data_IF_130625633354
#
_entry.id   IF_130625633354
#
_cell.length_a   1.000
_cell.length_b   1.000
_cell.length_c   1.000
_cell.angle_alpha   90.00
_cell.angle_beta   90.00
_cell.angle_gamma   90.00
#
_symmetry.space_group_name_H-M   'P 1'
#
loop_
_entity.id
_entity.type
_entity.pdbx_description
1 polymer ?
#
# COMPACT_ATOMS: atom_id res chain seq x y z
N UNK A 1 -6.85 24.07 11.34
CA UNK A 1 -5.20 23.26 10.66
C UNK A 1 -4.74 21.85 10.40
N UNK A 2 -5.74 20.68 10.46
CA UNK A 2 -5.85 19.31 10.18
C UNK A 2 -5.56 19.26 9.07
N UNK A 3 -5.73 20.06 7.75
CA UNK A 3 -6.01 19.61 5.71
C UNK A 3 -5.00 20.61 5.40
N UNK A 4 -3.68 20.69 6.24
CA UNK A 4 -1.70 21.07 5.70
C UNK A 4 -1.24 19.74 6.05
N UNK A 5 -1.49 19.00 6.96
CA UNK A 5 -0.89 17.83 7.55
C UNK A 5 -0.92 16.18 6.60
N UNK A 6 -2.44 16.16 5.74
CA UNK A 6 -2.49 15.00 5.02
C UNK A 6 -2.04 15.34 3.15
N UNK A 7 -1.11 16.75 2.81
CA UNK A 7 -0.79 16.89 1.93
C UNK A 7 0.89 16.73 1.92
N UNK A 8 1.49 16.84 3.55
CA UNK A 8 2.73 16.49 3.33
C UNK A 8 2.97 14.85 3.52
N UNK A 9 2.28 13.93 3.68
CA UNK A 9 2.58 12.44 3.78
C UNK A 9 3.07 12.10 2.33
N UNK A 10 2.69 12.72 1.66
CA UNK A 10 2.67 12.61 -0.29
C UNK A 10 4.34 12.93 -0.56
N UNK A 11 5.13 13.45 -0.05
CA UNK A 11 6.11 14.36 -0.76
C UNK A 11 7.36 14.33 0.04
N UNK A 12 7.83 12.74 -0.64
CA UNK A 12 9.21 12.10 -0.26
C UNK A 12 9.25 10.90 -1.05
N UNK A 13 10.42 11.01 -1.79
CA UNK A 13 11.01 10.38 -2.80
C UNK A 13 10.73 10.26 -4.23
N UNK A 14 11.06 11.36 -4.97
CA UNK A 14 11.55 11.45 -6.33
C UNK A 14 12.81 10.90 -6.82
N UNK A 15 12.60 10.05 -6.82
CA UNK A 15 13.98 9.14 -7.60
C UNK A 15 13.59 8.09 -8.47
N UNK A 16 13.36 8.06 -9.51
CA UNK A 16 13.29 7.10 -10.74
C UNK A 16 12.16 6.04 -10.89
N UNK A 17 11.02 6.55 -10.64
CA UNK A 17 9.74 5.90 -11.23
C UNK A 17 9.47 6.87 -12.05
N UNK A 18 9.11 5.84 -13.07
CA UNK A 18 8.68 6.27 -14.59
C UNK A 18 6.91 6.61 -14.37
N UNK A 19 6.89 7.77 -14.22
CA UNK A 19 5.51 7.93 -14.33
C UNK A 19 4.81 7.76 -15.38
N UNK A 20 3.38 6.83 -15.59
CA UNK A 20 2.81 7.54 -17.10
C UNK A 20 2.25 8.98 -16.73
N UNK A 21 1.52 9.68 -17.69
CA UNK A 21 1.07 11.07 -17.74
C UNK A 21 -0.57 10.36 -16.97
N UNK A 22 -0.82 10.73 -15.92
CA UNK A 22 -2.13 10.28 -15.61
C UNK A 22 -3.18 10.88 -16.58
N UNK A 23 -4.41 9.71 -16.72
CA UNK A 23 -5.50 10.21 -17.48
C UNK A 23 -6.70 10.66 -16.89
N UNK A 24 -6.81 11.76 -17.36
CA UNK A 24 -8.28 12.23 -16.25
C UNK A 24 -9.28 12.40 -16.57
N UNK A 25 -10.52 11.88 -16.45
CA UNK A 25 -11.74 12.42 -16.87
C UNK A 25 -12.99 12.78 -15.75
N UNK A 26 -13.90 13.56 -16.35
CA UNK A 26 -14.86 14.44 -15.26
C UNK A 26 -16.19 14.27 -15.51
N UNK A 27 -16.74 14.18 -14.87
CA UNK A 27 -18.31 14.01 -14.34
C UNK A 27 -18.96 14.79 -13.36
N UNK A 28 -19.57 16.04 -13.40
CA UNK A 28 -20.56 16.86 -12.55
C UNK A 28 -19.81 17.42 -11.65
N UNK A 29 -18.65 17.82 -11.68
CA UNK A 29 -17.66 18.30 -10.84
C UNK A 29 -16.91 17.39 -10.30
N UNK A 30 -16.51 16.06 -10.17
CA UNK A 30 -15.67 15.35 -10.10
C UNK A 30 -14.68 14.90 -11.46
N UNK A 31 -13.58 14.45 -10.47
CA UNK A 31 -12.22 14.59 -11.16
C UNK A 31 -11.36 13.25 -10.95
N UNK A 32 -11.43 12.34 -11.61
CA UNK A 32 -11.30 10.66 -11.95
C UNK A 32 -9.53 10.69 -12.69
N UNK A 33 -8.52 10.13 -12.09
CA UNK A 33 -7.29 10.08 -12.65
C UNK A 33 -7.14 8.89 -12.10
N UNK A 34 -6.31 8.23 -13.37
CA UNK A 34 -5.67 6.76 -13.34
C UNK A 34 -4.09 7.15 -13.39
N UNK A 35 -3.53 6.24 -12.49
CA UNK A 35 -1.82 6.46 -12.70
C UNK A 35 -1.10 5.17 -12.63
N UNK A 36 -0.35 4.76 -13.32
CA UNK A 36 0.26 3.80 -13.50
C UNK A 36 1.78 3.94 -13.36
N UNK A 37 2.34 3.46 -12.54
CA UNK A 37 3.78 3.35 -11.97
C UNK A 37 4.54 2.30 -12.19
N UNK A 38 6.20 2.42 -12.34
CA UNK A 38 6.36 0.86 -12.90
C UNK A 38 7.89 1.55 -12.60
N UNK A 39 8.71 0.15 -11.87
CA UNK A 39 9.82 0.39 -11.38
C UNK A 39 10.33 0.42 -9.73
N UNK A 40 11.55 1.09 -9.58
CA UNK A 40 11.77 0.70 -8.15
C UNK A 40 10.31 1.84 -7.20
N UNK A 41 10.64 1.11 -6.07
CA UNK A 41 9.58 2.23 -5.05
C UNK A 41 10.60 2.01 -4.07
N UNK A 42 10.29 3.64 -3.44
CA UNK A 42 11.03 3.84 -2.06
C UNK A 42 11.04 2.81 -1.00
N UNK A 43 12.12 2.38 -0.21
CA UNK A 43 12.31 1.44 0.50
C UNK A 43 11.58 2.00 1.61
N UNK A 44 11.29 1.20 2.14
CA UNK A 44 10.10 1.26 3.63
C UNK A 44 10.08 0.59 4.91
N UNK A 45 10.09 0.91 5.91
CA UNK A 45 10.00 -0.01 6.83
C UNK A 45 8.51 -0.85 7.09
N UNK A 46 8.93 -2.02 7.65
CA UNK A 46 7.62 -3.12 7.80
C UNK A 46 7.39 -3.73 9.34
N UNK A 47 6.19 -3.55 9.79
CA UNK A 47 6.18 -3.68 11.07
C UNK A 47 5.59 -5.94 10.83
N UNK A 48 6.05 -6.24 12.22
CA UNK A 48 5.95 -7.51 11.82
C UNK A 48 4.30 -8.10 11.80
N UNK A 49 4.08 -8.23 10.72
CA UNK A 49 2.41 -9.03 10.04
C UNK A 49 2.78 -10.65 9.75
N UNK A 50 1.65 -11.21 10.14
CA UNK A 50 1.01 -12.86 10.13
C UNK A 50 2.49 -13.55 10.40
N UNK A 51 2.98 -13.20 11.60
CA UNK A 51 3.95 -14.01 11.78
C UNK A 51 5.56 -13.59 11.47
N UNK A 52 5.34 -12.80 10.42
CA UNK A 52 6.97 -12.08 9.25
C UNK A 52 7.81 -11.59 10.64
N UNK A 53 8.96 -11.40 10.41
CA UNK A 53 9.91 -10.25 10.59
C UNK A 53 9.68 -9.27 10.49
N UNK A 54 9.73 -8.13 11.18
CA UNK A 54 9.88 -6.37 10.87
C UNK A 54 11.46 -6.03 10.23
N UNK A 55 11.54 -5.58 9.48
CA UNK A 55 12.84 -4.84 8.61
C UNK A 55 12.51 -4.09 7.52
N UNK A 56 13.39 -3.66 6.52
CA UNK A 56 13.28 -2.59 5.76
C UNK A 56 12.91 -3.63 4.52
N UNK A 57 12.10 -2.97 3.62
CA UNK A 57 11.48 -3.29 1.96
C UNK A 57 12.29 -3.04 1.57
N UNK A 58 13.10 -2.94 0.11
CA UNK A 58 13.06 -2.29 -1.04
C UNK A 58 12.53 -3.13 -2.28
N UNK A 59 11.63 -2.76 -3.36
CA UNK A 59 11.74 -3.40 -4.06
C UNK A 59 11.26 -2.92 -5.62
N UNK A 60 11.05 -3.09 -6.84
CA UNK A 60 10.43 -2.72 -7.89
C UNK A 60 9.35 -3.57 -8.44
N UNK A 61 8.07 -2.98 -9.30
CA UNK A 61 6.98 -3.37 -9.47
C UNK A 61 6.39 -2.89 -10.81
N UNK A 62 5.01 -2.45 -10.70
CA UNK A 62 4.06 -2.39 -11.21
C UNK A 62 2.75 -2.02 -9.98
N UNK A 63 2.49 -0.69 -10.07
CA UNK A 63 1.20 -0.46 -9.49
C UNK A 63 -0.09 0.78 -10.49
N UNK A 64 -1.20 0.30 -10.38
CA UNK A 64 -2.20 0.55 -11.03
C UNK A 64 -3.08 1.85 -9.64
N UNK A 65 -3.25 2.88 -9.89
CA UNK A 65 -4.09 3.62 -8.95
C UNK A 65 -5.28 4.23 -9.43
N UNK A 66 -6.43 4.55 -9.24
CA UNK A 66 -7.52 4.90 -9.82
C UNK A 66 -8.19 5.94 -8.76
N UNK A 67 -7.76 7.15 -8.44
CA UNK A 67 -8.63 8.28 -8.12
C UNK A 67 -9.30 9.17 -7.98
N UNK A 68 -10.10 9.02 -7.46
CA UNK A 68 -11.73 10.09 -7.93
C UNK A 68 -11.35 10.48 -6.70
N UNK A 69 -12.00 12.39 -6.59
CA UNK A 69 -12.20 13.30 -5.90
C UNK A 69 -13.53 14.04 -6.51
N UNK A 70 -14.69 14.10 -5.84
CA UNK A 70 -15.86 14.39 -5.78
C UNK A 70 -16.17 16.22 -5.77
N UNK A 71 -17.15 16.60 -6.02
CA UNK A 71 -17.21 18.44 -5.99
C UNK A 71 -17.48 18.48 -4.50
N UNK A 72 -18.04 17.86 -3.57
CA UNK A 72 -18.07 18.02 -1.93
C UNK A 72 -16.39 17.48 -1.55
N UNK A 73 -15.29 17.23 -2.10
CA UNK A 73 -14.07 16.55 -1.61
C UNK A 73 -14.13 15.12 -1.00
N UNK A 74 -15.14 14.23 -1.59
CA UNK A 74 -15.20 12.66 -0.84
C UNK A 74 -13.72 12.46 -1.95
N UNK A 75 -13.48 11.00 -1.48
CA UNK A 75 -11.97 10.58 -2.14
C UNK A 75 -12.91 9.33 -2.14
N UNK A 76 -12.05 8.30 -3.18
CA UNK A 76 -11.83 6.94 -3.41
C UNK A 76 -10.38 6.42 -4.06
N UNK A 77 -9.83 6.09 -3.55
CA UNK A 77 -8.86 5.35 -4.11
C UNK A 77 -8.86 3.98 -4.10
N UNK A 78 -8.65 3.11 -5.57
CA UNK A 78 -8.34 1.52 -5.89
C UNK A 78 -6.70 1.70 -5.72
N UNK A 79 -5.99 0.72 -5.75
CA UNK A 79 -4.43 0.30 -6.12
C UNK A 79 -4.79 -1.09 -6.19
N UNK A 80 -3.63 -1.72 -7.34
CA UNK A 80 -3.06 -2.84 -7.53
C UNK A 80 -1.77 -3.08 -7.89
N UNK A 81 -0.99 -3.55 -6.67
CA UNK A 81 0.26 -3.69 -6.67
C UNK A 81 1.08 -5.09 -6.95
N UNK A 82 1.83 -5.17 -7.99
CA UNK A 82 2.76 -6.89 -7.86
C UNK A 82 4.41 -5.83 -7.95
N UNK A 83 5.03 -7.02 -7.04
CA UNK A 83 6.55 -6.55 -7.23
C UNK A 83 7.53 -7.34 -6.82
N UNK A 84 8.43 -7.12 -6.75
CA UNK A 84 9.67 -8.28 -6.42
C UNK A 84 10.43 -7.55 -5.16
N UNK A 85 10.92 -7.94 -4.37
CA UNK A 85 11.29 -7.15 -3.24
C UNK A 85 12.15 -8.04 -2.48
N UNK A 86 13.17 -7.49 -1.74
CA UNK A 86 14.22 -7.54 -0.47
C UNK A 86 13.21 -7.00 0.85
N UNK A 87 13.72 -7.76 1.53
CA UNK A 87 13.80 -7.90 3.08
C UNK A 87 14.82 -8.05 4.14
N UNK A 88 15.49 -6.52 4.57
CA UNK A 88 16.79 -6.94 5.56
C UNK A 88 15.76 -6.68 6.94
N UNK A 89 15.64 -7.67 7.40
CA UNK A 89 15.03 -7.70 9.27
C UNK A 89 15.97 -6.97 9.94
N UNK A 90 15.19 -6.76 10.79
CA UNK A 90 15.74 -5.57 11.96
C UNK A 90 16.59 -6.29 12.92
N UNK A 91 16.34 -7.76 13.26
CA UNK A 91 16.91 -8.83 13.62
C UNK A 91 17.97 -9.42 12.92
N UNK A 92 18.89 -9.01 13.23
CA UNK A 92 20.48 -9.50 12.21
C UNK A 92 20.50 -10.81 11.89
N UNK A 93 20.09 -11.70 13.13
CA UNK A 93 20.50 -13.29 13.61
C UNK A 93 19.74 -13.92 12.20
N UNK A 94 18.81 -13.00 11.21
CA UNK A 94 17.89 -13.67 10.69
C UNK A 94 18.71 -13.14 8.85
N UNK A 95 17.94 -13.94 8.15
CA UNK A 95 18.30 -13.86 6.88
C UNK A 95 17.89 -13.00 6.38
N UNK A 96 18.44 -11.99 5.18
CA UNK A 96 17.38 -11.29 4.44
C UNK A 96 16.90 -12.58 3.75
N UNK A 97 15.50 -12.01 3.41
CA UNK A 97 14.70 -12.86 2.43
C UNK A 97 14.07 -11.89 1.01
N UNK A 98 14.00 -12.59 0.02
CA UNK A 98 14.01 -12.31 -1.25
C UNK A 98 12.67 -12.76 -1.99
N UNK A 99 11.54 -12.35 -2.54
CA UNK A 99 10.47 -12.73 -3.12
C UNK A 99 9.35 -11.90 -3.94
N UNK A 100 8.52 -12.00 -3.65
CA UNK A 100 6.96 -11.46 -4.40
C UNK A 100 6.10 -11.18 -3.62
N UNK A 101 5.24 -9.69 -4.09
CA UNK A 101 4.15 -9.64 -3.60
C UNK A 101 2.66 -9.27 -4.79
N UNK A 102 1.36 -9.34 -4.40
CA UNK A 102 0.38 -9.08 -4.95
C UNK A 102 -0.23 -8.39 -3.74
N UNK A 103 -0.36 -6.61 -4.38
CA UNK A 103 -1.62 -6.93 -3.01
C UNK A 103 -2.78 -5.63 -3.81
N UNK A 104 -4.32 -6.00 -3.26
CA UNK A 104 -4.70 -4.96 -3.82
C UNK A 104 -5.47 -3.90 -2.83
N UNK A 105 -5.59 -2.95 -3.10
CA UNK A 105 -6.02 -1.45 -1.88
C UNK A 105 -6.83 -0.74 -2.14
N UNK A 106 -8.47 -0.19 -1.52
CA UNK A 106 -9.29 0.08 -1.27
C UNK A 106 -9.33 1.54 -0.30
N UNK A 107 -9.74 2.85 -0.50
CA UNK A 107 -10.20 3.81 0.29
C UNK A 107 -11.43 4.33 -0.30
N UNK A 108 -12.25 4.35 0.71
CA UNK A 108 -13.97 5.30 0.47
C UNK A 108 -13.91 6.73 1.92
N UNK A 109 -13.84 7.75 1.57
CA UNK A 109 -13.80 8.64 2.73
C UNK A 109 -14.62 9.69 1.90
N UNK A 110 -15.09 10.37 3.39
CA UNK A 110 -16.13 11.46 3.15
C UNK A 110 -16.34 12.12 4.31
N UNK A 111 -16.60 13.62 4.46
CA UNK A 111 -16.70 14.41 5.36
C UNK A 111 -16.98 13.90 7.03
N UNK A 112 -17.27 12.18 7.10
CA UNK A 112 -17.87 11.79 8.03
C UNK A 112 -17.61 10.05 7.94
N UNK A 113 -17.18 9.70 7.26
CA UNK A 113 -17.01 8.38 7.24
C UNK A 113 -15.56 7.69 6.40
N UNK A 114 -14.76 6.82 6.77
CA UNK A 114 -13.53 6.13 6.33
C UNK A 114 -13.58 4.70 6.25
N UNK A 115 -13.50 4.08 5.06
CA UNK A 115 -13.26 2.56 4.98
C UNK A 115 -11.87 2.08 4.20
N UNK A 116 -11.05 1.81 4.58
CA UNK A 116 -10.18 1.50 4.00
C UNK A 116 -10.12 -0.32 4.41
N UNK A 117 -9.79 -1.15 3.09
CA UNK A 117 -9.41 -2.27 2.85
C UNK A 117 -8.44 -2.92 2.18
N UNK A 118 -7.76 -3.86 2.25
CA UNK A 118 -6.85 -4.19 1.57
C UNK A 118 -6.68 -6.17 1.33
N UNK A 119 -6.16 -6.28 0.44
CA UNK A 119 -5.25 -7.76 0.60
C UNK A 119 -4.08 -7.67 0.21
N UNK A 120 -3.52 -8.41 0.70
CA UNK A 120 -1.73 -8.98 0.25
C UNK A 120 -1.76 -10.62 0.57
N UNK A 121 -0.98 -10.38 -0.36
CA UNK A 121 -0.45 -12.19 -0.94
C UNK A 121 1.13 -11.86 -1.33
N UNK A 122 1.97 -12.69 -0.18
CA UNK A 122 3.53 -12.26 -0.44
C UNK A 122 4.20 -13.44 0.51
N UNK A 123 5.33 -13.81 -0.86
CA UNK A 123 6.25 -15.03 -0.58
C UNK A 123 7.61 -14.78 -0.70
N UNK A 124 8.66 -14.94 0.24
CA UNK A 124 9.99 -14.24 0.26
C UNK A 124 10.28 -15.86 1.01
N UNK A 125 12.13 -16.72 0.19
CA UNK A 125 12.66 -17.24 0.31
C UNK A 125 14.32 -16.68 1.43
N UNK A 126 14.40 -17.10 2.35
CA UNK A 126 16.01 -16.54 2.34
C UNK A 126 17.25 -16.54 1.52
N UNK A 127 17.50 -15.81 1.33
CA UNK A 127 19.00 -15.57 0.43
C UNK A 127 20.13 -16.52 1.23
N UNK A 128 20.34 -17.27 2.15
CA UNK A 128 21.39 -17.29 2.63
C UNK A 128 22.15 -18.93 2.34
N UNK A 129 20.70 -19.78 1.73
CA UNK A 129 20.76 -21.10 1.30
C UNK A 129 19.97 -22.04 2.22
N UNK A 130 19.45 -21.34 3.65
CA UNK A 130 18.64 -21.71 4.67
C UNK A 130 17.96 -22.70 3.62
N UNK A 131 17.19 -22.01 3.07
CA UNK A 131 15.67 -22.48 2.21
C UNK A 131 14.52 -21.83 3.12
N UNK A 132 14.54 -21.17 4.66
CA UNK A 132 13.50 -20.68 5.10
C UNK A 132 12.78 -19.99 4.23
N UNK A 133 11.67 -20.41 4.62
CA UNK A 133 10.56 -18.97 4.10
C UNK A 133 9.24 -18.34 4.46
N UNK A 134 9.28 -17.21 3.93
CA UNK A 134 8.28 -16.28 4.50
C UNK A 134 7.01 -16.00 3.85
N UNK A 135 5.27 -16.57 4.00
CA UNK A 135 4.06 -16.40 3.32
C UNK A 135 3.60 -15.91 3.91
N UNK A 136 3.32 -14.49 3.53
CA UNK A 136 1.77 -14.04 4.05
C UNK A 136 0.43 -14.04 3.22
N UNK A 137 -0.77 -14.25 3.58
CA UNK A 137 -1.82 -14.05 3.20
C UNK A 137 -2.92 -13.76 4.15
N UNK A 138 -3.19 -11.64 3.90
CA UNK A 138 -3.58 -11.18 5.07
C UNK A 138 -4.49 -10.37 3.84
N UNK A 139 -5.82 -10.30 4.86
CA UNK A 139 -6.61 -9.16 4.66
C UNK A 139 -7.34 -8.37 5.75
N UNK A 140 -7.45 -6.90 5.77
CA UNK A 140 -7.32 -6.18 6.39
C UNK A 140 -8.71 -5.07 5.79
N UNK A 141 -9.60 -4.95 6.94
CA UNK A 141 -10.03 -3.88 6.72
C UNK A 141 -10.29 -3.05 8.05
N UNK A 142 -10.18 -1.69 7.77
CA UNK A 142 -10.82 -0.37 8.86
C UNK A 142 -11.76 0.14 8.61
N UNK A 143 -12.76 1.16 9.19
CA UNK A 143 -13.66 1.70 9.23
C UNK A 143 -13.79 2.68 10.53
N UNK A 144 -14.05 3.81 9.91
CA UNK A 144 -15.22 5.18 10.68
C UNK A 144 -15.99 5.33 10.24
N UNK A 145 -17.19 5.59 11.52
CA UNK A 145 -18.59 5.44 11.18
C UNK A 145 -19.32 7.32 11.61
N UNK A 146 -19.81 7.81 10.76
CA UNK A 146 -20.64 9.03 11.20
C UNK A 146 -20.59 9.40 12.40
N UNK A 147 -20.66 8.43 13.24
CA UNK A 147 -21.10 8.42 15.09
C UNK A 147 -19.72 8.00 15.96
N UNK A 148 -18.67 7.76 14.97
CA UNK A 148 -16.96 8.11 15.72
C UNK A 148 -16.90 6.47 15.99
N UNK A 149 -18.05 5.60 15.13
CA UNK A 149 -17.83 3.55 15.47
C UNK A 149 -16.89 3.42 14.88
N UNK A 150 -15.18 2.88 15.47
CA UNK A 150 -14.18 2.18 14.90
C UNK A 150 -14.66 0.15 14.55
N UNK A 151 -14.64 -0.01 13.18
CA UNK A 151 -14.52 -1.24 12.70
C UNK A 151 -12.99 -1.66 12.29
N UNK A 152 -12.52 -2.49 12.94
CA UNK A 152 -11.22 -2.90 12.29
C UNK A 152 -11.10 -5.01 12.93
N UNK A 153 -10.69 -5.57 11.54
CA UNK A 153 -10.47 -6.72 11.44
C UNK A 153 -8.91 -6.63 10.43
N UNK A 154 -7.99 -7.77 11.08
CA UNK A 154 -7.28 -8.62 10.14
C UNK A 154 -6.77 -9.74 10.50
N UNK A 155 -6.94 -10.63 8.98
CA UNK A 155 -7.07 -12.30 9.18
C UNK A 155 -5.62 -12.56 8.33
N UNK A 156 -5.18 -13.80 9.07
CA UNK A 156 -3.96 -14.04 8.25
C UNK A 156 -4.04 -15.60 7.74
N UNK A 157 -4.01 -15.89 6.65
CA UNK A 157 -4.51 -17.36 6.46
C UNK A 157 -2.95 -18.38 6.01
#
# INVERSE_FOLDING_TARGET
>A
MIRRLLLLLFAVLLSSLAFAAPVSAGGNGAITSTTNMHGPFPSFHVDPTCGSPSGTLSGSGNAVFHTTINKAGDFWLTSTQEAWFTVVPDDSSLPNFAGHFATWFGISDNNRNSVTHDILNARATATDGSGATVTIHAVDHFSVSASGKVNMFMACH
#
